data_IF_324495666675
#
_entry.id   IF_324495666675
#
_cell.length_a   1.000
_cell.length_b   1.000
_cell.length_c   1.000
_cell.angle_alpha   90.00
_cell.angle_beta   90.00
_cell.angle_gamma   90.00
#
_symmetry.space_group_name_H-M   'P 1'
#
loop_
_entity.id
_entity.type
_entity.pdbx_description
1 polymer ?
#
# COMPACT_ATOMS: atom_id res chain seq x y z
N UNK A 1 -31.27 39.21 32.10
CA UNK A 1 -32.05 38.31 32.27
C UNK A 1 -33.14 38.86 31.41
N UNK A 2 -33.58 38.22 30.77
CA UNK A 2 -35.21 37.88 29.99
C UNK A 2 -35.39 39.07 29.31
N UNK A 3 -35.74 39.31 28.26
CA UNK A 3 -36.86 38.12 26.90
C UNK A 3 -36.88 38.97 26.35
N UNK A 4 -37.55 38.01 24.97
CA UNK A 4 -38.61 38.21 24.09
C UNK A 4 -38.71 39.66 23.40
N UNK A 5 -38.26 39.82 21.71
CA UNK A 5 -39.50 40.23 20.94
C UNK A 5 -40.33 39.70 20.03
N UNK A 6 -41.29 40.09 20.22
CA UNK A 6 -42.43 39.65 19.48
C UNK A 6 -42.17 40.14 18.18
N UNK A 7 -43.36 39.35 17.02
CA UNK A 7 -43.57 39.83 15.54
C UNK A 7 -44.89 39.56 15.92
N UNK A 8 -45.76 40.33 15.24
CA UNK A 8 -47.86 40.19 15.79
C UNK A 8 -48.12 39.49 13.84
N UNK A 9 -49.22 39.28 14.39
CA UNK A 9 -50.37 38.63 13.34
C UNK A 9 -50.66 39.41 12.38
N UNK A 10 -51.16 39.10 11.03
CA UNK A 10 -52.67 38.97 10.93
C UNK A 10 -53.08 38.48 10.27
N UNK A 11 -54.34 37.86 9.93
CA UNK A 11 -55.61 36.65 9.43
C UNK A 11 -55.55 36.65 7.62
N UNK A 12 -56.12 35.64 7.40
CA UNK A 12 -56.97 34.70 7.51
C UNK A 12 -57.49 33.61 6.44
N UNK A 13 -58.25 32.82 6.03
CA UNK A 13 -59.68 32.53 6.65
C UNK A 13 -60.09 31.26 6.28
N UNK A 14 -60.74 30.73 7.28
CA UNK A 14 -62.45 29.72 7.06
C UNK A 14 -61.73 28.25 5.87
N UNK A 15 -62.46 27.65 6.11
CA UNK A 15 -63.57 26.56 6.41
C UNK A 15 -63.46 25.17 6.63
N UNK A 16 -63.57 24.13 7.68
CA UNK A 16 -64.48 23.95 8.69
C UNK A 16 -64.56 22.60 8.70
N UNK A 17 -64.96 21.99 10.09
CA UNK A 17 -65.06 20.63 10.55
C UNK A 17 -65.07 19.19 9.82
N UNK A 18 -65.34 17.95 10.18
CA UNK A 18 -65.43 17.28 11.47
C UNK A 18 -65.00 15.91 11.60
N UNK A 19 -64.90 15.60 12.50
CA UNK A 19 -64.43 13.87 13.19
C UNK A 19 -64.37 13.09 12.26
N UNK A 20 -63.99 11.74 13.10
CA UNK A 20 -63.88 10.51 12.88
C UNK A 20 -63.11 9.57 13.18
N UNK A 21 -62.88 8.96 14.58
CA UNK A 21 -62.49 7.86 15.30
C UNK A 21 -61.99 6.74 14.07
N UNK A 22 -60.43 5.91 14.57
CA UNK A 22 -60.58 4.65 14.68
C UNK A 22 -59.89 3.71 13.93
N UNK A 23 -58.94 2.80 14.57
CA UNK A 23 -58.36 1.66 14.29
C UNK A 23 -57.36 1.09 13.31
N UNK A 24 -56.60 0.40 13.76
CA UNK A 24 -55.42 -0.38 13.67
C UNK A 24 -55.61 -0.92 11.73
N UNK A 25 -54.43 -1.33 10.79
CA UNK A 25 -54.07 -2.92 10.84
C UNK A 25 -52.85 -2.56 9.63
N UNK A 26 -51.73 -3.42 9.60
CA UNK A 26 -50.57 -3.69 9.07
C UNK A 26 -51.05 -3.68 7.17
N UNK A 27 -50.61 -3.40 6.44
CA UNK A 27 -50.19 -4.26 5.52
C UNK A 27 -49.26 -3.24 4.34
N UNK A 28 -48.00 -3.58 3.92
CA UNK A 28 -46.72 -3.61 2.96
C UNK A 28 -47.91 -3.44 1.33
N UNK A 29 -46.67 -3.36 0.20
CA UNK A 29 -46.84 -2.63 -0.84
C UNK A 29 -45.79 -2.45 -1.97
N UNK A 30 -45.73 -3.37 -2.79
CA UNK A 30 -44.46 -3.46 -3.83
C UNK A 30 -45.19 -2.42 -5.19
N UNK A 31 -44.41 -1.77 -5.77
CA UNK A 31 -44.76 -1.09 -7.02
C UNK A 31 -43.94 -2.07 -8.25
N UNK A 32 -44.56 -2.25 -9.10
CA UNK A 32 -43.99 -2.79 -10.58
C UNK A 32 -44.72 -1.72 -11.42
N UNK A 33 -44.06 -1.08 -12.32
CA UNK A 33 -44.73 -0.47 -13.47
C UNK A 33 -43.54 -0.06 -14.71
N UNK A 34 -43.72 -0.84 -15.60
CA UNK A 34 -43.38 -1.25 -16.87
C UNK A 34 -43.96 0.32 -17.89
N UNK A 35 -43.25 0.54 -18.73
CA UNK A 35 -43.40 1.11 -19.85
C UNK A 35 -42.40 1.50 -20.81
N UNK A 36 -42.65 1.17 -21.89
CA UNK A 36 -41.62 0.64 -23.30
C UNK A 36 -41.92 2.49 -24.20
N UNK A 37 -40.51 2.62 -24.41
CA UNK A 37 -40.28 4.04 -25.53
C UNK A 37 -39.61 3.32 -26.83
N UNK A 38 -39.97 4.38 -27.92
CA UNK A 38 -39.73 3.67 -29.02
C UNK A 38 -38.54 4.16 -29.94
N UNK A 39 -38.46 4.04 -31.08
CA UNK A 39 -36.69 3.77 -31.79
C UNK A 39 -36.87 5.34 -33.07
N UNK A 40 -36.27 6.16 -33.25
CA UNK A 40 -36.29 6.95 -34.33
C UNK A 40 -35.51 6.26 -35.52
N UNK A 41 -36.05 7.28 -36.46
CA UNK A 41 -35.72 6.59 -37.98
C UNK A 41 -34.52 7.18 -38.98
N UNK A 42 -33.98 6.83 -39.71
CA UNK A 42 -33.06 6.87 -41.21
C UNK A 42 -33.14 8.49 -41.95
N UNK A 43 -31.72 8.21 -41.63
CA UNK A 43 -31.15 9.24 -42.55
C UNK A 43 -31.07 10.41 -43.29
N UNK A 44 -30.26 11.53 -43.01
CA UNK A 44 -29.50 12.04 -44.00
C UNK A 44 -28.15 13.55 -43.57
N UNK A 45 -26.99 12.74 -44.12
CA UNK A 45 -26.02 13.52 -44.25
C UNK A 45 -25.49 14.85 -43.58
N UNK A 46 -24.39 15.38 -43.17
CA UNK A 46 -22.78 15.77 -44.00
C UNK A 46 -21.87 15.52 -43.21
N UNK A 47 -20.35 14.68 -43.78
CA UNK A 47 -19.05 14.52 -44.22
C UNK A 47 -18.21 15.10 -43.54
N UNK A 48 -17.20 14.61 -42.99
CA UNK A 48 -16.03 15.02 -42.32
C UNK A 48 -15.17 13.59 -42.18
N UNK A 49 -14.64 12.69 -42.97
CA UNK A 49 -14.19 11.24 -42.91
C UNK A 49 -12.26 11.57 -41.94
N UNK A 50 -12.11 10.49 -41.49
CA UNK A 50 -10.74 9.96 -41.83
C UNK A 50 -11.27 8.62 -41.71
N UNK A 51 -11.16 7.69 -42.58
CA UNK A 51 -10.89 5.92 -42.20
C UNK A 51 -9.72 5.89 -42.40
N UNK A 52 -10.38 4.68 -41.08
CA UNK A 52 -9.17 3.58 -41.02
C UNK A 52 -10.02 2.42 -40.87
N UNK A 53 -9.47 1.38 -42.01
CA UNK A 53 -10.04 0.29 -42.20
C UNK A 53 -9.51 -0.54 -41.33
N UNK A 54 -10.25 -1.37 -40.27
CA UNK A 54 -9.33 -2.70 -38.98
C UNK A 54 -10.41 -3.08 -38.42
N UNK A 55 -10.84 -4.64 -38.34
CA UNK A 55 -11.93 -5.46 -38.35
C UNK A 55 -12.15 -5.84 -37.07
N UNK A 56 -13.62 -5.73 -36.57
CA UNK A 56 -13.83 -6.28 -35.52
C UNK A 56 -14.00 -7.25 -34.82
N UNK A 57 -13.12 -8.32 -34.31
CA UNK A 57 -13.00 -9.48 -33.80
C UNK A 57 -12.86 -9.19 -32.17
N UNK A 58 -14.50 -10.09 -31.96
CA UNK A 58 -14.84 -10.38 -30.42
C UNK A 58 -13.67 -11.22 -29.81
N UNK A 59 -13.58 -10.82 -28.63
CA UNK A 59 -12.54 -11.40 -27.43
C UNK A 59 -12.82 -12.87 -27.52
N UNK A 60 -11.67 -13.27 -27.71
CA UNK A 60 -11.27 -15.00 -28.32
C UNK A 60 -12.17 -15.42 -26.56
N UNK A 61 -13.35 -16.28 -26.90
CA UNK A 61 -13.85 -17.61 -25.58
C UNK A 61 -12.74 -18.49 -25.05
N UNK A 62 -12.08 -18.80 -26.01
CA UNK A 62 -10.64 -19.71 -25.41
C UNK A 62 -9.71 -19.03 -25.06
N UNK A 63 -9.45 -17.85 -24.75
CA UNK A 63 -8.50 -17.43 -24.02
C UNK A 63 -9.06 -16.96 -22.08
N UNK A 64 -10.16 -16.75 -22.11
CA UNK A 64 -10.89 -16.72 -20.94
C UNK A 64 -10.79 -17.76 -20.58
N UNK A 65 -11.07 -19.08 -21.32
CA UNK A 65 -11.35 -20.28 -20.75
C UNK A 65 -10.47 -21.00 -20.08
N UNK A 66 -8.65 -20.68 -21.15
CA UNK A 66 -7.81 -20.93 -20.77
C UNK A 66 -7.35 -20.59 -19.34
N UNK A 67 -7.27 -18.93 -18.98
CA UNK A 67 -7.18 -18.40 -17.60
C UNK A 67 -7.91 -19.35 -16.44
N UNK A 68 -8.92 -19.38 -16.50
CA UNK A 68 -10.01 -20.30 -15.90
C UNK A 68 -9.24 -21.56 -15.36
N UNK A 69 -9.52 -22.61 -16.44
CA UNK A 69 -8.85 -23.88 -16.13
C UNK A 69 -7.07 -23.61 -15.52
N UNK A 70 -6.47 -22.24 -15.73
CA UNK A 70 -5.28 -22.23 -15.12
C UNK A 70 -5.23 -21.89 -13.67
N UNK A 71 -6.39 -21.43 -13.24
CA UNK A 71 -6.63 -20.82 -11.49
C UNK A 71 -6.90 -21.64 -11.30
N UNK A 72 -8.17 -22.64 -11.56
CA UNK A 72 -8.67 -23.71 -10.96
C UNK A 72 -7.15 -25.00 -10.63
N UNK A 73 -6.47 -24.96 -11.26
CA UNK A 73 -5.13 -25.88 -11.41
C UNK A 73 -4.22 -25.60 -10.55
N UNK A 74 -3.95 -23.95 -10.23
CA UNK A 74 -3.70 -23.16 -9.16
C UNK A 74 -3.93 -23.42 -7.92
N UNK A 75 -5.33 -23.40 -7.43
CA UNK A 75 -6.53 -23.64 -6.13
C UNK A 75 -6.43 -25.51 -5.91
N UNK A 76 -6.04 -26.17 -6.97
CA UNK A 76 -5.63 -27.80 -6.51
C UNK A 76 -4.45 -27.59 -6.20
N UNK A 77 -3.21 -27.06 -7.03
CA UNK A 77 -1.82 -27.56 -6.61
C UNK A 77 -2.02 -26.51 -4.98
N UNK A 78 -2.59 -25.44 -4.45
CA UNK A 78 -2.45 -24.88 -3.14
C UNK A 78 -2.98 -25.87 -2.13
N UNK A 79 -4.39 -26.39 -2.72
CA UNK A 79 -4.93 -27.42 -1.48
C UNK A 79 -4.08 -28.91 -1.51
N UNK A 80 -3.61 -29.50 -2.67
CA UNK A 80 -2.13 -30.52 -2.37
C UNK A 80 -1.40 -30.25 -1.64
N UNK A 81 -1.01 -28.79 -1.70
CA UNK A 81 0.50 -28.62 -0.50
C UNK A 81 -0.06 -28.43 0.60
N UNK A 82 -1.18 -27.75 1.06
CA UNK A 82 -1.63 -27.92 2.34
C UNK A 82 -2.27 -29.34 3.17
N UNK A 83 -2.75 -30.04 2.25
CA UNK A 83 -2.41 -31.81 2.45
C UNK A 83 -1.35 -32.57 2.74
N UNK A 84 -0.52 -31.79 2.09
CA UNK A 84 1.00 -32.30 2.65
C UNK A 84 1.65 -32.01 3.51
N UNK A 85 1.33 -30.56 3.94
CA UNK A 85 2.07 -30.36 5.18
C UNK A 85 1.05 -30.57 6.51
N UNK A 86 0.10 -31.78 6.27
CA UNK A 86 -0.76 -32.22 7.59
C UNK A 86 0.01 -33.62 7.97
N UNK A 87 1.08 -34.03 7.13
CA UNK A 87 1.47 -35.63 7.58
C UNK A 87 3.29 -35.56 7.56
N UNK A 88 3.29 -35.10 8.94
CA UNK A 88 4.57 -35.83 9.29
C UNK A 88 4.65 -35.73 10.93
N UNK A 89 4.22 -37.00 11.47
CA UNK A 89 4.82 -37.60 12.37
C UNK A 89 4.87 -37.06 14.19
N UNK A 90 3.24 -37.77 14.85
CA UNK A 90 3.91 -38.28 16.50
C UNK A 90 4.30 -39.82 16.53
N UNK A 91 5.40 -39.64 16.59
CA UNK A 91 6.08 -41.08 17.36
C UNK A 91 5.82 -41.41 18.60
N UNK A 92 5.24 -42.68 18.76
CA UNK A 92 4.39 -42.62 19.93
C UNK A 92 5.44 -43.01 20.58
N UNK A 93 4.56 -43.68 22.40
CA UNK A 93 5.34 -43.70 23.51
C UNK A 93 3.95 -44.88 24.09
N UNK A 94 4.18 -45.88 23.44
CA UNK A 94 3.43 -47.68 24.23
C UNK A 94 3.49 -47.30 25.85
N UNK A 95 2.49 -47.37 26.32
CA UNK A 95 2.45 -48.31 27.80
C UNK A 95 1.19 -48.85 27.82
N UNK A 96 1.26 -50.20 27.42
CA UNK A 96 -0.21 -51.07 28.19
C UNK A 96 -0.60 -50.78 29.58
N UNK A 97 -1.71 -50.84 29.45
CA UNK A 97 -1.92 -50.90 30.97
C UNK A 97 -3.97 -50.85 31.32
N UNK A 98 -4.49 -51.77 31.27
CA UNK A 98 -5.95 -52.07 31.14
C UNK A 98 -6.79 -51.50 32.84
N UNK A 99 -8.01 -51.68 32.47
CA UNK A 99 -9.43 -51.59 33.24
C UNK A 99 -9.71 -50.12 33.30
N UNK A 100 -10.88 -50.36 33.22
CA UNK A 100 -12.20 -49.38 34.45
C UNK A 100 -12.70 -47.87 34.42
N UNK A 101 -14.14 -47.93 33.89
CA UNK A 101 -14.73 -47.18 34.14
C UNK A 101 -15.06 -46.64 35.44
N UNK A 102 -14.85 -45.61 36.11
CA UNK A 102 -16.02 -44.76 36.80
C UNK A 102 -16.77 -43.66 36.77
N UNK A 103 -18.01 -43.30 36.75
CA UNK A 103 -19.57 -42.47 37.06
C UNK A 103 -18.78 -40.99 37.17
N UNK A 104 -19.60 -39.80 37.30
CA UNK A 104 -19.68 -38.96 37.00
C UNK A 104 -20.05 -38.34 38.62
N UNK A 105 -19.03 -37.14 38.80
CA UNK A 105 -19.62 -36.09 39.70
C UNK A 105 -18.61 -35.64 40.83
N UNK A 106 -18.11 -34.46 40.62
CA UNK A 106 -17.92 -33.43 41.65
C UNK A 106 -16.55 -32.95 42.19
N UNK A 107 -16.72 -31.52 42.04
CA UNK A 107 -15.79 -30.12 42.87
C UNK A 107 -14.87 -29.50 42.50
N UNK A 108 -14.82 -28.74 41.72
CA UNK A 108 -13.82 -27.65 41.64
C UNK A 108 -12.30 -27.38 43.35
N UNK A 109 -11.03 -26.71 42.66
CA UNK A 109 -10.83 -25.51 42.83
C UNK A 109 -9.66 -25.06 42.37
N UNK A 110 -9.94 -23.79 42.27
CA UNK A 110 -8.76 -22.57 41.39
C UNK A 110 -7.42 -23.20 41.77
N UNK A 111 -6.59 -23.27 41.08
CA UNK A 111 -5.11 -23.02 41.22
C UNK A 111 -4.37 -22.85 40.29
N UNK A 112 -4.08 -21.59 39.51
CA UNK A 112 -3.27 -21.29 38.36
C UNK A 112 -1.80 -21.72 39.00
N UNK A 113 -0.94 -22.84 38.66
CA UNK A 113 0.44 -22.82 39.48
C UNK A 113 1.66 -22.19 38.00
N UNK A 114 1.64 -21.45 38.44
CA UNK A 114 3.13 -20.97 37.97
C UNK A 114 4.69 -21.82 38.10
N UNK A 115 4.70 -22.44 37.58
CA UNK A 115 6.55 -22.84 38.01
C UNK A 115 7.50 -22.30 36.54
N UNK A 116 8.40 -21.68 36.82
CA UNK A 116 9.57 -21.46 36.44
C UNK A 116 10.16 -22.67 37.34
N UNK A 117 11.21 -23.19 35.77
CA UNK A 117 12.60 -23.15 36.29
C UNK A 117 13.62 -23.55 34.78
N UNK A 118 14.55 -22.58 34.93
CA UNK A 118 15.86 -22.30 34.02
C UNK A 118 16.36 -23.81 34.55
N UNK A 119 16.72 -23.72 33.00
CA UNK A 119 18.15 -24.71 33.24
C UNK A 119 18.53 -25.08 31.66
N UNK A 120 19.43 -24.19 30.69
CA UNK A 120 20.97 -25.20 31.30
C UNK A 120 21.05 -25.30 29.52
N UNK A 121 22.16 -24.90 28.81
CA UNK A 121 22.40 -24.71 27.64
C UNK A 121 22.85 -25.92 27.23
N UNK A 122 22.72 -26.28 25.60
CA UNK A 122 23.68 -27.29 24.62
C UNK A 122 24.02 -26.28 23.36
N UNK A 123 24.49 -25.37 23.04
CA UNK A 123 25.06 -25.07 21.08
C UNK A 123 25.68 -26.75 20.46
N UNK A 124 25.12 -26.50 19.35
CA UNK A 124 25.40 -27.38 18.45
C UNK A 124 25.39 -26.60 17.51
N UNK A 125 26.21 -25.96 16.32
CA UNK A 125 26.43 -25.24 15.19
C UNK A 125 25.71 -26.20 13.76
N UNK A 126 25.12 -25.37 13.47
CA UNK A 126 24.73 -26.48 11.58
C UNK A 126 23.86 -25.08 10.74
N UNK A 127 24.55 -25.08 9.88
CA UNK A 127 24.41 -24.00 8.55
C UNK A 127 22.68 -24.02 8.25
N UNK A 128 21.83 -22.98 8.98
CA UNK A 128 20.71 -22.74 7.88
C UNK A 128 20.97 -21.11 8.20
N UNK A 129 20.55 -20.46 7.64
CA UNK A 129 20.64 -18.86 8.16
C UNK A 129 18.84 -18.52 7.93
N UNK A 130 17.89 -19.61 9.01
CA UNK A 130 16.79 -19.26 9.66
C UNK A 130 17.08 -17.37 10.13
N UNK A 131 16.32 -16.72 8.89
CA UNK A 131 16.07 -15.42 9.61
C UNK A 131 14.87 -15.22 10.65
N UNK A 132 15.55 -14.21 11.88
CA UNK A 132 14.60 -14.03 12.77
C UNK A 132 13.27 -14.03 12.71
N UNK A 133 12.77 -14.83 13.09
CA UNK A 133 11.12 -15.50 13.53
C UNK A 133 10.42 -14.02 14.13
N UNK A 134 9.63 -13.28 14.00
CA UNK A 134 8.96 -12.29 14.25
C UNK A 134 9.67 -11.11 14.93
N UNK A 135 10.91 -10.12 14.82
CA UNK A 135 11.43 -9.40 15.19
C UNK A 135 10.63 -8.08 14.21
N UNK A 136 10.08 -7.04 14.70
CA UNK A 136 9.84 -5.63 14.03
C UNK A 136 10.54 -5.04 13.06
N UNK A 137 11.99 -5.52 13.49
CA UNK A 137 13.74 -4.77 13.17
C UNK A 137 13.57 -3.72 13.28
N UNK A 138 14.65 -3.25 13.15
CA UNK A 138 15.15 -1.50 13.56
C UNK A 138 15.90 -0.74 12.20
N UNK A 139 15.32 0.75 12.32
CA UNK A 139 16.33 1.14 11.32
C UNK A 139 17.66 1.36 10.96
N UNK A 140 18.54 0.81 12.38
CA UNK A 140 20.11 0.38 11.79
C UNK A 140 19.53 -1.03 11.25
N UNK A 141 19.09 -1.65 11.51
CA UNK A 141 19.21 -3.47 10.77
C UNK A 141 18.83 -3.09 9.37
N UNK A 142 18.06 -2.06 8.68
CA UNK A 142 18.04 -1.77 6.99
C UNK A 142 19.32 -2.55 6.59
N UNK A 143 19.13 -2.82 5.28
CA UNK A 143 19.97 -3.19 4.43
C UNK A 143 20.07 -1.31 3.60
N UNK A 144 21.70 -1.60 3.48
CA UNK A 144 22.24 -0.05 2.99
C UNK A 144 22.64 -0.45 1.42
N UNK A 145 21.76 1.05 1.09
CA UNK A 145 21.95 0.72 -0.57
C UNK A 145 23.29 0.57 -1.07
N UNK A 146 23.52 0.15 -2.05
CA UNK A 146 24.86 -0.71 -2.61
C UNK A 146 25.99 0.49 -3.13
N UNK A 147 26.88 0.25 -2.74
CA UNK A 147 28.36 1.39 -3.38
C UNK A 147 28.74 0.95 -4.53
N UNK A 148 29.77 2.24 -4.94
CA UNK A 148 30.42 1.59 -5.96
C UNK A 148 31.36 0.50 -6.15
N UNK A 149 31.54 0.33 -5.30
CA UNK A 149 32.61 -0.99 -4.93
C UNK A 149 31.97 -2.39 -4.77
N UNK A 150 31.10 -1.79 -4.52
CA UNK A 150 29.69 -3.30 -5.06
C UNK A 150 29.62 -2.65 -5.86
N UNK A 151 29.58 -2.39 -7.13
CA UNK A 151 29.41 -2.31 -8.65
C UNK A 151 28.27 -1.59 -9.08
N UNK A 152 27.52 -0.53 -7.91
CA UNK A 152 26.45 0.44 -8.54
C UNK A 152 27.11 1.44 -9.12
N UNK A 153 27.13 1.45 -10.57
CA UNK A 153 27.03 2.29 -11.46
C UNK A 153 25.95 3.13 -11.87
N UNK A 154 26.21 4.46 -12.32
CA UNK A 154 25.07 5.27 -12.55
C UNK A 154 24.75 5.28 -14.07
N UNK A 155 25.31 4.59 -14.91
CA UNK A 155 25.41 4.13 -16.29
C UNK A 155 24.23 3.78 -16.92
N UNK A 156 23.56 2.45 -16.21
CA UNK A 156 22.39 1.90 -16.47
C UNK A 156 21.45 1.99 -15.66
N UNK A 157 21.15 2.51 -14.30
CA UNK A 157 19.96 3.19 -13.94
C UNK A 157 20.48 4.63 -13.35
N UNK A 158 19.42 5.60 -13.25
CA UNK A 158 19.61 6.53 -12.42
C UNK A 158 19.60 6.45 -10.81
N UNK A 159 19.68 7.58 -10.43
CA UNK A 159 19.15 7.15 -9.33
C UNK A 159 17.51 7.07 -8.62
N UNK A 160 17.70 5.94 -7.99
CA UNK A 160 16.36 5.58 -7.73
C UNK A 160 15.41 5.60 -6.52
N UNK A 161 14.67 5.83 -6.35
CA UNK A 161 13.57 6.73 -5.32
C UNK A 161 12.42 5.67 -5.26
N UNK A 162 12.49 4.94 -3.90
CA UNK A 162 11.31 4.09 -3.93
C UNK A 162 10.09 4.52 -2.84
N UNK A 163 8.52 4.73 -3.28
CA UNK A 163 7.71 4.75 -2.66
C UNK A 163 6.88 3.80 -1.96
N UNK A 164 6.90 3.74 -1.06
CA UNK A 164 6.09 2.41 -0.41
C UNK A 164 4.81 2.90 -0.06
N UNK A 165 4.07 1.77 0.87
CA UNK A 165 3.20 2.46 2.03
C UNK A 165 1.20 2.04 1.95
N UNK A 166 0.21 1.75 3.09
CA UNK A 166 -0.41 1.58 2.54
C UNK A 166 -1.19 2.20 1.65
N UNK A 167 -2.64 1.71 0.75
CA UNK A 167 -3.34 2.24 0.04
C UNK A 167 -4.24 3.50 0.90
N UNK A 168 -4.22 4.62 -0.27
CA UNK A 168 -4.62 5.86 0.42
C UNK A 168 -3.66 6.42 1.24
N UNK A 169 -2.17 6.23 1.05
CA UNK A 169 -1.33 6.96 2.52
C UNK A 169 -1.33 8.44 1.98
N UNK A 170 -1.12 8.08 0.36
CA UNK A 170 -0.53 9.74 -0.02
C UNK A 170 0.58 9.64 -1.22
N UNK A 171 0.59 8.24 -1.97
CA UNK A 171 2.00 7.79 -2.37
C UNK A 171 2.29 8.69 -3.57
N UNK A 172 0.74 8.53 -4.43
CA UNK A 172 0.76 8.92 -5.60
C UNK A 172 0.87 10.84 -5.70
N UNK A 173 0.66 11.10 -4.20
CA UNK A 173 0.55 12.41 -4.31
C UNK A 173 1.71 13.40 -3.86
N UNK A 174 2.59 12.27 -3.04
CA UNK A 174 3.65 12.53 -3.06
C UNK A 174 4.79 12.32 -4.10
N UNK A 175 4.68 11.58 -5.27
CA UNK A 175 4.87 10.87 -6.59
C UNK A 175 5.06 12.35 -7.08
N UNK A 176 3.85 13.09 -7.43
CA UNK A 176 3.49 14.05 -8.39
C UNK A 176 4.18 15.46 -7.63
N UNK A 177 4.41 15.70 -6.30
CA UNK A 177 5.51 16.67 -5.72
C UNK A 177 6.64 16.48 -6.06
N UNK A 178 7.35 15.22 -6.08
CA UNK A 178 8.40 15.00 -5.97
C UNK A 178 8.79 15.13 -7.28
N UNK A 179 7.81 14.73 -8.61
CA UNK A 179 8.18 14.78 -10.10
C UNK A 179 8.41 16.76 -10.54
N UNK A 180 7.79 17.41 -9.94
CA UNK A 180 7.37 18.56 -10.05
C UNK A 180 8.84 19.41 -9.54
N UNK A 181 9.42 19.04 -8.46
CA UNK A 181 10.62 19.74 -7.73
C UNK A 181 12.15 18.93 -8.57
N UNK A 182 12.05 17.65 -8.74
CA UNK A 182 13.51 17.24 -9.09
C UNK A 182 13.44 17.27 -10.59
N UNK A 183 12.06 17.48 -11.12
CA UNK A 183 12.65 17.94 -12.83
C UNK A 183 13.03 19.09 -13.21
N UNK A 184 13.08 20.13 -12.49
CA UNK A 184 13.69 21.19 -12.79
C UNK A 184 15.01 21.73 -13.00
N UNK A 185 15.78 20.94 -12.66
CA UNK A 185 17.51 20.41 -12.67
C UNK A 185 17.79 19.08 -12.72
N UNK A 186 16.81 18.59 -13.25
CA UNK A 186 17.37 16.79 -13.37
C UNK A 186 16.35 16.05 -14.60
N UNK A 187 16.90 15.27 -15.08
CA UNK A 187 15.91 14.34 -15.61
C UNK A 187 15.19 13.38 -15.37
N UNK A 188 14.68 12.73 -15.24
CA UNK A 188 13.30 11.79 -14.53
C UNK A 188 12.80 11.50 -15.12
N UNK A 189 12.51 9.72 -15.03
CA UNK A 189 11.49 9.38 -15.29
C UNK A 189 10.69 8.39 -14.22
N UNK A 190 9.31 7.81 -14.50
CA UNK A 190 7.99 7.72 -13.47
C UNK A 190 8.10 6.03 -13.58
N UNK A 191 7.87 5.26 -13.20
CA UNK A 191 7.63 3.89 -12.84
C UNK A 191 6.37 3.94 -11.92
N UNK A 192 5.13 3.36 -12.29
CA UNK A 192 3.86 3.20 -11.16
C UNK A 192 3.56 1.88 -11.68
N UNK A 193 4.23 0.95 -10.13
CA UNK A 193 3.86 -0.38 -10.46
C UNK A 193 2.45 -0.33 -9.64
N UNK A 194 1.02 -1.05 -10.52
CA UNK A 194 -0.23 -1.12 -9.82
C UNK A 194 -0.77 -2.98 -10.47
N UNK A 195 -1.43 -3.20 -9.24
CA UNK A 195 -1.27 -4.34 -9.39
C UNK A 195 -2.78 -4.51 -10.36
N UNK A 196 -3.60 -3.70 -10.75
CA UNK A 196 -4.75 -4.08 -11.23
C UNK A 196 -5.20 -2.40 -12.49
N UNK A 197 -4.87 -1.98 -12.29
CA UNK A 197 -4.97 -0.33 -12.94
C UNK A 197 -3.89 0.85 -13.21
N UNK A 198 -3.21 1.44 -14.65
CA UNK A 198 -2.21 2.24 -14.48
C UNK A 198 -2.91 3.76 -13.82
N UNK A 199 -4.10 3.75 -13.56
CA UNK A 199 -4.53 4.90 -13.26
C UNK A 199 -3.83 6.24 -13.08
N UNK A 200 -3.02 5.38 -11.77
CA UNK A 200 -2.06 6.44 -11.05
C UNK A 200 -1.14 7.18 -11.89
N UNK A 201 -0.71 6.51 -12.88
CA UNK A 201 0.06 6.56 -14.29
C UNK A 201 -0.38 7.64 -15.30
N UNK A 202 -1.59 7.26 -15.57
CA UNK A 202 -2.17 8.38 -16.50
C UNK A 202 -2.86 9.72 -15.63
N UNK A 203 -2.94 9.54 -14.80
CA UNK A 203 -3.29 10.84 -13.69
C UNK A 203 -1.95 11.66 -13.84
N UNK A 204 -0.11 11.05 -13.51
CA UNK A 204 0.56 11.85 -13.80
C UNK A 204 0.48 12.78 -15.39
N UNK A 205 0.11 11.90 -16.36
CA UNK A 205 -0.06 12.63 -17.75
C UNK A 205 -0.64 13.72 -18.14
N UNK A 206 -2.12 13.46 -17.63
CA UNK A 206 -3.18 14.06 -17.40
C UNK A 206 -2.85 15.53 -17.06
N UNK A 207 -2.04 15.58 -15.78
CA UNK A 207 -1.74 17.05 -14.47
C UNK A 207 -0.54 17.59 -15.11
N UNK A 208 0.27 16.78 -16.78
CA UNK A 208 1.08 17.22 -17.47
C UNK A 208 2.24 17.72 -16.42
N UNK A 209 2.38 16.72 -15.83
CA UNK A 209 3.46 17.33 -14.54
C UNK A 209 5.29 16.84 -15.26
N UNK A 210 5.14 15.94 -15.96
CA UNK A 210 6.23 15.31 -17.17
C UNK A 210 6.01 15.16 -18.35
N UNK A 211 6.60 14.54 -19.34
CA UNK A 211 6.39 14.19 -21.01
C UNK A 211 6.09 13.11 -20.22
N UNK A 212 4.58 12.31 -21.20
CA UNK A 212 4.18 10.78 -21.13
C UNK A 212 4.85 9.90 -21.45
N UNK A 213 5.62 9.78 -22.07
CA UNK A 213 6.75 8.66 -22.49
C UNK A 213 7.62 8.48 -21.35
N UNK A 214 7.95 9.65 -20.55
CA UNK A 214 8.77 9.40 -19.16
C UNK A 214 8.05 8.56 -18.36
N UNK A 215 6.97 8.56 -18.26
CA UNK A 215 5.95 7.70 -17.24
C UNK A 215 5.60 6.50 -18.07
N UNK A 216 5.90 5.21 -17.05
CA UNK A 216 5.84 3.87 -17.34
C UNK A 216 4.20 3.59 -16.28
N UNK A 217 3.12 3.01 -16.46
CA UNK A 217 2.71 1.85 -15.73
C UNK A 217 3.24 0.69 -16.01
N UNK A 218 3.38 -0.36 -15.13
CA UNK A 218 3.72 -1.49 -15.05
C UNK A 218 2.79 -2.41 -13.99
N UNK A 219 2.36 -3.58 -14.23
CA UNK A 219 1.33 -4.67 -13.70
C UNK A 219 1.96 -5.78 -13.99
N UNK A 220 2.37 -6.20 -12.55
CA UNK A 220 3.72 -7.67 -12.26
C UNK A 220 2.82 -8.77 -12.65
N UNK A 221 1.13 -9.04 -11.92
CA UNK A 221 0.78 -9.63 -11.90
C UNK A 221 1.08 -10.36 -10.36
N UNK A 222 1.94 -9.86 -9.91
CA UNK A 222 1.85 -10.29 -8.07
C UNK A 222 1.56 -9.38 -7.32
N UNK A 223 1.73 -9.73 -6.09
CA UNK A 223 1.51 -8.87 -5.18
C UNK A 223 2.55 -7.98 -4.65
N UNK A 224 2.53 -6.41 -4.65
CA UNK A 224 3.02 -5.62 -4.61
C UNK A 224 4.17 -5.38 -3.67
N UNK A 225 4.44 -6.26 -2.55
CA UNK A 225 5.19 -6.34 -1.65
C UNK A 225 6.52 -7.10 -2.27
N UNK A 226 5.91 -8.35 -3.09
CA UNK A 226 6.47 -9.24 -4.13
C UNK A 226 7.46 -8.62 -4.97
N UNK A 227 6.82 -7.72 -6.04
CA UNK A 227 7.39 -7.54 -6.89
C UNK A 227 8.43 -6.03 -7.05
N UNK A 228 8.58 -5.67 -5.44
CA UNK A 228 9.46 -4.51 -5.03
C UNK A 228 10.44 -5.54 -4.25
N UNK A 229 10.42 -6.49 -3.70
CA UNK A 229 10.72 -7.14 -2.61
C UNK A 229 12.09 -8.23 -3.23
N UNK A 230 11.06 -9.35 -3.14
CA UNK A 230 11.62 -10.53 -3.66
C UNK A 230 11.74 -11.02 -5.12
N UNK A 231 10.79 -10.40 -5.97
CA UNK A 231 10.59 -10.82 -7.27
C UNK A 231 10.72 -9.49 -8.37
N UNK A 232 11.79 -8.66 -8.49
CA UNK A 232 12.00 -6.89 -8.78
C UNK A 232 12.52 -6.94 -10.24
N UNK A 233 12.51 -8.46 -11.25
CA UNK A 233 12.79 -8.40 -11.96
C UNK A 233 12.01 -7.34 -13.66
N UNK A 234 10.84 -7.60 -13.48
CA UNK A 234 10.38 -6.62 -14.52
C UNK A 234 10.08 -5.23 -14.00
N UNK A 235 9.90 -4.82 -12.97
CA UNK A 235 10.61 -3.64 -12.23
C UNK A 235 12.01 -3.09 -12.82
N UNK A 236 13.17 -3.57 -12.36
CA UNK A 236 14.68 -3.78 -12.19
C UNK A 236 14.30 -2.88 -14.73
N UNK A 237 14.62 -4.37 -15.18
CA UNK A 237 14.05 -4.08 -16.26
C UNK A 237 13.77 -3.20 -17.05
N UNK A 238 12.55 -2.58 -16.62
CA UNK A 238 11.91 -1.42 -16.90
C UNK A 238 12.83 -0.08 -16.33
N UNK A 239 13.28 0.19 -15.63
CA UNK A 239 13.91 0.61 -14.74
C UNK A 239 14.98 1.17 -15.94
N UNK A 240 16.19 0.32 -16.27
CA UNK A 240 17.14 0.32 -16.47
C UNK A 240 16.51 1.19 -18.39
N UNK A 241 15.65 0.40 -18.56
CA UNK A 241 15.46 0.83 -20.10
C UNK A 241 14.90 2.06 -19.84
N UNK A 242 13.92 2.35 -19.26
CA UNK A 242 13.95 4.12 -19.56
C UNK A 242 14.57 5.00 -19.30
N UNK A 243 15.58 4.37 -17.93
CA UNK A 243 16.58 5.13 -17.85
C UNK A 243 17.65 6.04 -18.71
N UNK A 244 17.92 4.58 -18.97
CA UNK A 244 18.66 4.80 -20.08
C UNK A 244 18.92 5.43 -21.11
N UNK A 245 17.18 4.99 -22.09
CA UNK A 245 16.48 6.04 -23.40
C UNK A 245 16.54 7.69 -22.74
N UNK A 246 16.22 8.01 -21.67
CA UNK A 246 15.79 9.43 -21.39
C UNK A 246 17.71 9.78 -20.45
N UNK A 247 18.36 9.34 -20.41
CA UNK A 247 19.87 9.82 -19.53
C UNK A 247 19.11 10.33 -18.41
N UNK A 248 17.86 9.60 -17.52
CA UNK A 248 17.93 9.74 -16.22
C UNK A 248 18.49 10.00 -15.36
N UNK A 249 18.84 11.08 -14.66
CA UNK A 249 19.25 11.33 -12.86
C UNK A 249 18.94 10.33 -12.03
N UNK A 250 17.09 10.68 -12.37
CA UNK A 250 16.08 10.09 -11.56
C UNK A 250 15.29 8.69 -11.60
N UNK A 251 14.91 7.75 -10.80
CA UNK A 251 13.66 6.78 -11.34
C UNK A 251 12.85 7.04 -10.25
N UNK A 252 11.63 7.42 -10.14
CA UNK A 252 10.51 7.08 -8.69
C UNK A 252 10.24 6.24 -9.46
N UNK A 253 9.91 4.99 -8.57
CA UNK A 253 9.17 3.50 -8.26
C UNK A 253 8.41 3.91 -7.41
N UNK A 254 6.65 4.20 -7.96
CA UNK A 254 5.92 3.89 -7.17
C UNK A 254 5.12 2.28 -6.69
N UNK A 255 5.44 2.14 -5.62
CA UNK A 255 4.74 0.62 -5.08
C UNK A 255 3.07 0.92 -5.31
N UNK A 256 2.72 -0.59 -5.65
CA UNK A 256 1.33 -0.30 -4.85
C UNK A 256 0.67 -0.51 -3.48
N UNK A 257 -0.50 -0.03 -3.18
CA UNK A 257 -0.76 -0.16 -1.71
C UNK A 257 -0.62 -1.31 -1.20
N UNK A 258 -0.03 -1.40 -0.06
CA UNK A 258 0.49 -2.67 0.75
C UNK A 258 0.36 -1.90 2.55
N UNK A 259 0.28 -3.48 3.02
CA UNK A 259 0.76 -3.25 4.72
C UNK A 259 2.23 -2.74 4.78
N UNK A 260 1.89 -3.04 5.95
CA UNK A 260 3.55 -2.26 6.89
C UNK A 260 4.83 -3.10 6.27
N UNK A 261 4.82 -3.95 6.07
CA UNK A 261 5.88 -4.47 5.89
C UNK A 261 6.14 -4.55 4.09
N UNK A 262 5.85 -3.69 3.37
CA UNK A 262 6.04 -3.45 1.75
C UNK A 262 7.25 -2.62 2.23
N UNK A 263 9.05 -3.21 1.29
CA UNK A 263 9.96 -2.16 1.35
C UNK A 263 10.74 -2.56 0.45
N UNK A 264 11.41 -1.89 -0.54
CA UNK A 264 11.95 -1.86 -1.68
C UNK A 264 13.73 -3.14 -1.37
N UNK A 265 13.19 -3.75 -2.08
CA UNK A 265 15.27 -4.91 -2.76
C UNK A 265 15.54 -3.34 -3.12
N UNK A 266 17.40 -3.46 -2.45
CA UNK A 266 18.46 -2.23 -2.54
C UNK A 266 18.82 -2.57 -4.13
N UNK A 267 18.82 -3.76 -4.79
CA UNK A 267 18.84 -3.23 -6.68
C UNK A 267 17.64 -2.88 -7.24
N UNK A 268 16.64 -2.34 -6.84
CA UNK A 268 15.78 -1.50 -7.51
C UNK A 268 15.79 -0.34 -6.68
N UNK A 269 15.33 0.21 -5.30
CA UNK A 269 15.79 1.38 -4.83
C UNK A 269 17.06 1.94 -4.07
N UNK A 270 17.45 2.51 -4.46
CA UNK A 270 18.61 3.64 -4.08
C UNK A 270 17.92 4.01 -2.27
N UNK A 271 16.99 4.59 -2.70
CA UNK A 271 16.39 5.75 -1.21
C UNK A 271 14.87 5.05 -1.37
N UNK A 272 14.46 4.34 -0.06
CA UNK A 272 13.26 4.04 0.32
C UNK A 272 12.89 5.08 1.05
N UNK A 273 11.53 5.59 0.83
CA UNK A 273 10.59 6.21 1.55
C UNK A 273 9.02 5.47 1.68
N UNK A 274 8.79 5.45 2.48
CA UNK A 274 7.46 4.68 3.30
C UNK A 274 6.50 5.94 3.90
N UNK A 275 5.30 6.05 3.15
CA UNK A 275 4.28 6.70 3.48
C UNK A 275 3.00 6.04 4.49
N UNK A 276 3.34 6.18 5.57
CA UNK A 276 1.75 6.51 6.30
C UNK A 276 1.17 7.45 6.52
N UNK A 277 -0.39 7.50 6.66
CA UNK A 277 -1.48 8.77 7.33
C UNK A 277 -1.76 8.54 9.07
N UNK A 278 -2.10 9.69 9.08
CA UNK A 278 -2.46 9.07 10.52
C UNK A 278 -4.15 9.34 10.44
N UNK A 279 -4.64 9.04 9.66
CA UNK A 279 -5.62 7.96 9.36
C UNK A 279 -5.50 6.67 9.80
N UNK A 280 -4.82 6.42 10.01
CA UNK A 280 -4.22 4.75 10.36
C UNK A 280 -4.45 4.63 12.05
N UNK A 281 -4.02 5.87 12.23
CA UNK A 281 -3.95 6.03 13.88
C UNK A 281 -2.81 6.12 14.50
N UNK A 282 -2.75 6.58 15.79
CA UNK A 282 -1.77 7.03 16.50
C UNK A 282 -0.74 5.73 16.60
N UNK A 283 -1.66 4.46 16.94
CA UNK A 283 -0.59 3.53 17.27
C UNK A 283 -0.07 2.46 15.92
N UNK A 284 -0.60 3.14 15.04
CA UNK A 284 -0.31 2.34 13.78
C UNK A 284 1.35 1.80 13.58
N UNK A 285 2.30 2.81 13.96
CA UNK A 285 3.68 2.53 14.00
C UNK A 285 4.24 1.53 14.80
N UNK A 286 3.38 1.26 16.16
CA UNK A 286 3.77 -0.15 16.86
C UNK A 286 3.39 -1.14 16.15
N UNK A 287 2.88 -1.05 15.37
CA UNK A 287 2.85 -2.89 14.42
C UNK A 287 3.96 -2.74 13.60
N UNK A 288 4.98 -2.27 13.75
CA UNK A 288 6.30 -2.65 13.07
C UNK A 288 6.11 -3.05 11.51
N UNK A 289 7.14 -3.65 11.08
CA UNK A 289 6.52 -4.04 9.58
C UNK A 289 8.31 -3.52 8.67
N UNK A 290 8.86 -3.92 8.06
CA UNK A 290 9.95 -3.70 7.02
C UNK A 290 9.95 -2.37 6.83
N UNK A 291 8.82 -2.09 6.41
CA UNK A 291 8.32 -0.33 5.85
C UNK A 291 8.40 1.10 7.00
N UNK A 292 7.83 0.46 7.98
CA UNK A 292 7.84 1.54 9.25
C UNK A 292 9.21 1.36 10.13
N UNK A 293 10.19 0.18 9.85
CA UNK A 293 11.02 0.27 10.40
C UNK A 293 12.03 0.53 10.05
N UNK A 294 12.69 0.12 8.77
CA UNK A 294 13.82 0.12 7.78
C UNK A 294 13.93 0.93 6.38
N UNK A 295 12.84 1.60 6.13
CA UNK A 295 12.74 3.13 5.17
C UNK A 295 13.82 4.03 5.23
N UNK A 296 14.36 4.29 4.67
CA UNK A 296 15.50 5.23 4.84
C UNK A 296 14.68 6.33 5.31
N UNK A 297 13.65 6.80 4.65
CA UNK A 297 12.55 7.98 5.08
C UNK A 297 11.16 7.85 5.90
N UNK A 298 10.78 7.42 6.51
CA UNK A 298 9.49 7.93 7.22
C UNK A 298 8.81 8.64 7.15
N UNK A 299 7.53 9.07 6.23
CA UNK A 299 6.71 9.96 6.24
C UNK A 299 5.32 9.77 6.69
N UNK A 300 4.89 10.65 7.99
CA UNK A 300 3.67 10.15 8.24
C UNK A 300 2.67 11.48 7.78
N UNK A 301 1.88 11.44 6.89
CA UNK A 301 1.05 12.35 6.22
C UNK A 301 -0.24 12.38 6.51
N UNK A 302 -0.60 13.25 6.06
CA UNK A 302 -2.25 14.26 6.49
C UNK A 302 -1.99 14.68 8.08
N UNK A 303 -1.13 15.30 8.46
CA UNK A 303 -1.36 15.34 9.82
C UNK A 303 -2.03 16.53 9.79
N UNK A 304 -3.01 17.07 8.87
CA UNK A 304 -4.05 18.24 8.78
C UNK A 304 -5.32 17.42 9.43
N UNK A 305 -5.32 15.91 8.95
CA UNK A 305 -6.69 14.93 9.40
C UNK A 305 -6.62 14.69 10.92
N UNK A 306 -5.72 14.80 11.65
CA UNK A 306 -5.38 14.50 13.33
C UNK A 306 -6.47 14.77 14.27
N UNK A 307 -7.14 15.87 14.43
CA UNK A 307 -8.40 16.44 14.99
C UNK A 307 -9.86 15.42 15.24
N UNK A 308 -9.89 15.37 13.32
CA UNK A 308 -10.79 14.26 12.79
C UNK A 308 -10.73 13.28 12.75
N UNK A 309 -9.29 12.24 12.93
CA UNK A 309 -8.88 10.94 13.40
C UNK A 309 -8.84 10.75 15.13
N UNK A 310 -9.00 11.87 15.79
CA UNK A 310 -8.66 11.43 17.38
C UNK A 310 -7.34 11.00 17.62
N UNK A 311 -6.35 11.26 16.74
CA UNK A 311 -4.95 11.43 17.15
C UNK A 311 -3.94 12.38 17.65
N UNK A 312 -3.47 12.00 18.42
CA UNK A 312 -2.07 12.71 18.87
C UNK A 312 -0.49 13.04 18.20
N UNK A 313 -0.31 13.51 17.70
CA UNK A 313 0.46 13.49 16.43
C UNK A 313 1.57 13.54 17.32
N UNK A 314 1.95 14.32 19.05
CA UNK A 314 3.49 14.08 19.05
C UNK A 314 3.45 12.15 19.66
N UNK A 315 2.44 11.94 20.39
CA UNK A 315 2.38 10.32 20.19
C UNK A 315 2.38 9.72 19.35
N UNK A 316 1.80 10.04 17.86
CA UNK A 316 2.45 8.88 16.60
C UNK A 316 3.81 9.27 16.60
N UNK A 317 4.32 10.55 16.75
CA UNK A 317 5.62 10.92 16.22
C UNK A 317 6.86 9.98 17.82
N UNK A 318 6.48 9.80 18.51
CA UNK A 318 6.90 9.31 20.03
C UNK A 318 6.93 7.58 19.36
N UNK A 319 5.44 6.63 19.02
CA UNK A 319 6.01 5.40 18.75
C UNK A 319 6.50 5.35 17.51
N UNK A 320 6.10 5.94 16.26
CA UNK A 320 7.56 5.86 15.57
C UNK A 320 8.81 5.70 15.33
N UNK A 321 9.01 6.72 16.25
CA UNK A 321 10.46 7.09 16.61
C UNK A 321 11.19 5.66 17.39
N UNK A 322 10.67 4.92 18.52
CA UNK A 322 10.21 3.83 19.30
C UNK A 322 10.58 2.86 18.34
N UNK A 323 9.65 2.50 18.08
CA UNK A 323 9.92 1.42 16.83
C UNK A 323 10.62 1.33 15.95
N UNK A 324 11.05 2.74 15.37
CA UNK A 324 12.57 3.15 14.11
C UNK A 324 13.48 2.84 14.85
N UNK A 325 13.84 2.99 16.46
CA UNK A 325 15.26 2.70 17.02
C UNK A 325 15.05 1.45 18.08
N UNK A 326 14.47 0.73 17.76
CA UNK A 326 14.62 -0.73 18.51
C UNK A 326 15.23 -0.72 19.60
N UNK A 327 15.95 -1.66 19.51
CA UNK A 327 16.83 -2.16 20.76
C UNK A 327 18.15 -1.09 20.62
N UNK A 328 18.51 -0.82 19.32
CA UNK A 328 19.75 0.17 19.10
C UNK A 328 19.53 1.48 19.11
N UNK A 329 18.44 1.93 19.81
CA UNK A 329 18.41 3.50 20.39
C UNK A 329 18.65 4.85 19.30
N UNK A 330 18.55 4.54 18.11
CA UNK A 330 18.81 5.26 16.84
C UNK A 330 17.44 5.19 16.22
N UNK A 331 16.58 6.25 16.27
CA UNK A 331 15.63 5.99 15.40
C UNK A 331 16.43 6.52 13.81
N UNK A 332 15.64 6.25 12.87
CA UNK A 332 15.86 6.90 11.29
C UNK A 332 15.15 8.05 11.40
N UNK A 333 15.25 9.30 10.02
CA UNK A 333 14.48 9.93 9.52
C UNK A 333 13.06 9.96 9.65
N UNK A 334 12.21 10.66 10.14
CA UNK A 334 10.52 11.14 10.09
C UNK A 334 10.50 12.51 9.35
N UNK A 335 9.53 12.37 8.29
CA UNK A 335 8.81 13.87 8.60
C UNK A 335 7.39 14.04 8.80
N UNK A 336 6.71 14.43 9.32
CA UNK A 336 5.51 15.01 9.78
C UNK A 336 5.07 15.75 8.43
N UNK A 337 3.79 15.54 7.56
CA UNK A 337 3.43 16.00 6.52
C UNK A 337 2.43 16.27 6.12
N UNK A 338 1.72 17.08 5.62
CA UNK A 338 0.49 17.34 4.65
C UNK A 338 0.85 17.79 3.22
N UNK A 339 1.43 16.59 2.24
CA UNK A 339 1.38 16.50 0.88
C UNK A 339 0.67 17.25 0.04
N UNK A 340 -0.23 17.37 0.39
CA UNK A 340 -1.61 18.10 -0.87
C UNK A 340 -0.95 19.14 -0.54
N UNK A 341 -1.10 19.85 0.77
CA UNK A 341 -1.36 21.43 1.28
C UNK A 341 0.98 22.05 0.99
N UNK A 342 1.17 21.15 0.86
CA UNK A 342 3.09 20.79 0.49
C UNK A 342 3.76 21.09 1.90
N UNK A 343 2.66 20.81 3.02
CA UNK A 343 3.91 20.94 4.08
C UNK A 343 4.66 19.54 4.41
N UNK A 344 5.90 19.84 4.90
CA UNK A 344 7.09 18.83 5.04
C UNK A 344 7.47 17.91 3.69
N UNK A 345 7.17 18.42 2.43
CA UNK A 345 7.75 18.40 1.18
C UNK A 345 9.21 18.92 1.21
N UNK A 346 9.59 19.66 1.06
CA UNK A 346 10.47 20.64 0.91
C UNK A 346 11.94 19.65 1.80
N UNK A 347 11.37 19.19 2.85
CA UNK A 347 12.20 18.44 3.58
C UNK A 347 12.16 16.80 2.83
N UNK A 348 11.12 16.36 2.43
CA UNK A 348 11.49 14.86 1.85
C UNK A 348 12.31 15.36 0.71
N UNK A 349 12.06 16.23 0.18
CA UNK A 349 13.16 16.44 -1.11
C UNK A 349 14.61 16.64 -0.67
N UNK A 350 15.08 17.48 0.09
CA UNK A 350 16.45 17.53 0.68
C UNK A 350 17.02 16.29 1.42
N UNK A 351 16.24 15.39 1.99
CA UNK A 351 16.59 14.23 2.23
C UNK A 351 17.19 13.17 0.93
N UNK A 352 16.04 13.02 -0.18
CA UNK A 352 16.33 12.55 -1.72
C UNK A 352 17.97 13.32 -1.83
N UNK A 353 17.91 14.52 -2.13
CA UNK A 353 19.05 15.41 -2.32
C UNK A 353 20.07 15.06 -1.61
N UNK A 354 20.26 15.29 -0.62
CA UNK A 354 21.51 14.26 0.67
C UNK A 354 21.71 13.42 0.03
N UNK A 355 21.17 12.46 -0.08
CA UNK A 355 21.20 10.75 -0.34
C UNK A 355 21.38 10.51 -2.02
N UNK A 356 21.34 11.39 -2.66
CA UNK A 356 22.21 11.58 -3.87
C UNK A 356 23.31 12.05 -4.49
N UNK A 357 23.36 13.34 -3.34
CA UNK A 357 25.05 13.71 -3.49
C UNK A 357 25.80 12.33 -2.38
N UNK A 358 25.55 12.12 -1.52
CA UNK A 358 26.25 11.04 -0.83
C UNK A 358 26.90 9.72 -1.53
N UNK A 359 25.29 9.71 -2.40
CA UNK A 359 25.63 8.25 -3.21
C UNK A 359 26.76 8.38 -4.38
N UNK A 360 27.25 9.92 -4.32
CA UNK A 360 28.03 9.76 -5.61
C UNK A 360 27.43 10.61 -7.20
N UNK A 361 26.17 10.04 -7.08
CA UNK A 361 25.35 9.90 -8.56
C UNK A 361 24.97 11.18 -8.86
N UNK A 362 24.90 12.59 -7.50
CA UNK A 362 25.12 13.60 -8.08
C UNK A 362 25.75 14.38 -9.03
N UNK A 363 27.37 13.73 -8.62
CA UNK A 363 29.19 14.26 -9.09
C UNK A 363 28.61 13.17 -10.69
N UNK A 364 28.36 12.28 -10.42
CA UNK A 364 28.52 11.31 -11.76
C UNK A 364 27.65 12.00 -13.13
N UNK A 365 26.60 12.57 -12.93
CA UNK A 365 25.42 13.47 -13.65
C UNK A 365 26.51 14.85 -13.94
N UNK A 366 26.39 15.03 -12.85
CA UNK A 366 27.11 16.79 -13.13
C UNK A 366 28.29 16.90 -14.02
N UNK A 367 29.46 15.66 -14.15
CA UNK A 367 30.37 15.26 -15.51
C UNK A 367 29.78 14.88 -16.83
N UNK A 368 28.47 14.74 -17.05
CA UNK A 368 28.06 14.54 -18.10
C UNK A 368 27.39 15.32 -18.56
N UNK A 369 26.86 16.09 -18.16
CA UNK A 369 26.28 17.73 -18.70
C UNK A 369 27.40 18.59 -19.38
#
# INVERSE_FOLDING_TARGET
MSKDNKVPFIHGSGSGNTHGAGMHSHDGVNFHGSHSAPAPPAGQHSHDGINFHGSHDAPDHAQQQQQMQMLMRMMQLQQQQQQQQGQHSHDGVNFHGAHQEPLPGQHSHDGVNFHGSHDGGHAHGGAHGEEPKDEAGSFADRVMPYTKDEGRDWKTKGFSIGIAGPVGSGKTALLKKLCTRLSKDNSLVVIVNDLYTTIDAQSIIDEKIISPDRVKGLTTGIWSRVAIDEDIEDNFVVAEAVSQKFSANFVVIEAAGDNLGANFDRNLSDFTIFVLDTASGEKMPLKGGKGVTQSDLLVINKTDLAPLCEVNLTEMEANARKMRAGDKGTAGPIVMAQIKNNVGVDAIVDAILKQYELSGARKFFADRK
#
